data_IF_303796597743
#
_entry.id   IF_303796597743
#
_cell.length_a   1.000
_cell.length_b   1.000
_cell.length_c   1.000
_cell.angle_alpha   90.00
_cell.angle_beta   90.00
_cell.angle_gamma   90.00
#
_symmetry.space_group_name_H-M   'P 1'
#
loop_
_entity.id
_entity.type
_entity.pdbx_description
1 polymer ?
#
# COMPACT_ATOMS: atom_id res chain seq x y z
N UNK A 1 -2.32 26.86 -19.66
CA UNK A 1 -1.64 26.60 -18.67
C UNK A 1 -1.29 25.24 -18.46
N UNK A 2 -0.64 24.27 -18.72
CA UNK A 2 -0.32 22.88 -17.64
C UNK A 2 0.10 23.10 -16.67
N UNK A 3 -0.91 23.03 -15.61
CA UNK A 3 -0.69 22.38 -14.08
C UNK A 3 0.05 21.44 -13.99
N UNK A 4 1.03 21.74 -13.31
CA UNK A 4 2.29 20.84 -13.30
C UNK A 4 2.22 19.73 -12.36
N UNK A 5 1.61 18.64 -11.90
CA UNK A 5 0.97 17.48 -10.92
C UNK A 5 2.35 17.63 -10.47
N UNK A 6 2.50 18.06 -8.97
CA UNK A 6 3.76 17.80 -8.12
C UNK A 6 3.46 16.51 -7.84
N UNK A 7 4.54 15.54 -7.89
CA UNK A 7 4.27 13.66 -7.52
C UNK A 7 4.74 14.37 -6.29
N UNK A 8 3.64 14.07 -5.54
CA UNK A 8 3.84 13.43 -3.88
C UNK A 8 5.02 12.41 -3.86
N UNK A 9 6.22 12.98 -2.98
CA UNK A 9 6.90 11.53 -2.58
C UNK A 9 6.90 11.21 -1.87
N UNK A 10 7.23 9.82 -1.22
CA UNK A 10 7.40 9.20 -0.36
C UNK A 10 7.21 9.70 1.09
N UNK A 11 8.13 10.91 1.50
CA UNK A 11 7.93 11.54 2.13
C UNK A 11 7.30 12.81 2.48
N UNK A 12 6.55 13.24 1.48
CA UNK A 12 5.06 14.07 1.36
C UNK A 12 4.18 13.68 2.00
N UNK A 13 4.26 12.21 1.93
CA UNK A 13 2.89 11.12 1.99
C UNK A 13 2.86 10.53 3.48
N UNK A 14 4.08 10.05 4.32
CA UNK A 14 4.71 9.62 5.17
C UNK A 14 5.22 10.78 6.28
N UNK A 15 5.79 11.80 6.10
CA UNK A 15 6.32 12.31 7.06
C UNK A 15 7.66 12.32 7.48
N UNK A 16 8.56 13.11 8.42
CA UNK A 16 9.54 12.37 9.19
C UNK A 16 9.16 11.32 9.88
N UNK A 17 9.46 10.39 10.33
CA UNK A 17 9.54 9.70 11.54
C UNK A 17 9.63 9.89 13.09
N UNK A 18 8.76 10.71 13.06
CA UNK A 18 8.71 11.59 14.71
C UNK A 18 7.80 11.08 15.43
N UNK A 19 8.26 10.01 16.29
CA UNK A 19 7.50 8.94 17.20
C UNK A 19 7.35 9.98 18.49
N UNK A 20 7.12 11.08 18.53
CA UNK A 20 6.96 12.14 19.96
C UNK A 20 5.73 12.13 20.89
N UNK A 21 4.38 11.69 19.77
CA UNK A 21 3.26 11.80 20.66
C UNK A 21 2.29 10.38 20.00
N UNK A 22 1.21 10.23 20.69
CA UNK A 22 0.39 9.46 20.56
C UNK A 22 -0.52 9.66 19.12
N UNK A 23 -0.53 10.53 18.81
CA UNK A 23 -0.80 10.96 17.38
C UNK A 23 -0.19 11.16 16.40
N UNK A 24 0.67 11.58 16.48
CA UNK A 24 2.27 11.27 15.57
C UNK A 24 2.54 9.66 14.74
N UNK A 25 2.14 8.94 15.77
CA UNK A 25 2.41 7.19 15.56
C UNK A 25 1.30 7.37 14.84
N UNK A 26 0.08 7.16 15.60
CA UNK A 26 -1.27 7.12 14.51
C UNK A 26 -1.08 7.67 13.30
N UNK A 27 -1.01 8.75 13.12
CA UNK A 27 -0.60 9.99 11.85
C UNK A 27 0.03 9.04 10.72
N UNK A 28 1.63 8.43 11.16
CA UNK A 28 2.10 7.86 10.34
C UNK A 28 1.67 6.20 10.69
N UNK A 29 1.42 5.73 11.26
CA UNK A 29 0.76 4.60 10.40
C UNK A 29 -0.65 4.04 9.82
N UNK A 30 -0.90 5.43 10.22
CA UNK A 30 -2.30 5.46 9.00
C UNK A 30 -2.01 6.21 7.27
N UNK A 31 -1.03 6.95 7.24
CA UNK A 31 -0.76 7.48 6.12
C UNK A 31 0.37 6.72 5.59
N UNK A 32 1.33 5.43 6.17
CA UNK A 32 1.79 4.47 5.82
C UNK A 32 1.14 3.68 5.08
N UNK A 33 -0.21 3.25 5.71
CA UNK A 33 -1.12 2.73 5.32
C UNK A 33 -1.86 2.60 4.12
N UNK A 34 -2.38 4.02 4.00
CA UNK A 34 -2.93 4.50 2.68
C UNK A 34 -2.04 4.52 1.37
N UNK A 35 -0.98 4.82 1.55
CA UNK A 35 0.40 5.24 0.85
C UNK A 35 0.51 3.54 0.13
N UNK A 36 0.85 2.76 1.18
CA UNK A 36 1.33 1.05 0.81
C UNK A 36 -0.51 0.78 -0.25
N UNK A 37 -1.64 0.75 0.06
CA UNK A 37 -2.86 0.20 -0.28
C UNK A 37 -2.68 1.16 -1.80
N UNK A 38 -2.35 2.45 -1.84
CA UNK A 38 -2.67 2.90 -3.57
C UNK A 38 -1.50 2.54 -3.87
N UNK A 39 -0.80 2.61 -3.32
CA UNK A 39 0.52 2.20 -4.36
C UNK A 39 0.46 0.23 -4.93
N UNK A 40 -0.31 -0.32 -3.96
CA UNK A 40 -0.34 -2.01 -4.40
C UNK A 40 -1.61 -1.62 -5.69
N UNK A 41 -2.32 -0.83 -5.54
CA UNK A 41 -2.90 -0.39 -6.88
C UNK A 41 -2.56 0.18 -8.25
N UNK A 42 -1.51 0.81 -8.10
CA UNK A 42 -0.99 1.17 -8.96
C UNK A 42 0.04 0.46 -9.63
N UNK A 43 1.05 -0.29 -9.02
CA UNK A 43 1.48 -1.35 -9.13
C UNK A 43 0.93 -2.68 -9.93
N UNK A 44 -0.16 -2.53 -9.09
CA UNK A 44 -1.11 -3.87 -9.87
C UNK A 44 -1.41 -3.75 -11.40
N UNK A 45 -1.88 -2.55 -11.58
CA UNK A 45 -2.06 -1.76 -13.07
C UNK A 45 -0.52 -1.50 -13.70
N UNK A 46 0.24 -1.11 -13.15
CA UNK A 46 1.20 -1.26 -13.99
C UNK A 46 1.75 -2.39 -14.32
N UNK A 47 1.64 -3.52 -13.99
CA UNK A 47 1.76 -5.10 -14.31
C UNK A 47 1.16 -5.52 -15.16
N UNK A 48 -0.09 -5.30 -15.59
CA UNK A 48 -0.54 -5.42 -16.54
C UNK A 48 -0.83 -4.39 -17.80
N UNK A 49 -0.15 -3.13 -17.62
CA UNK A 49 0.00 -2.43 -18.79
C UNK A 49 1.84 -2.96 -19.16
N UNK A 50 2.57 -3.39 -18.57
CA UNK A 50 3.70 -3.48 -18.47
C UNK A 50 3.69 -5.36 -19.26
N UNK A 51 2.71 -6.32 -19.18
CA UNK A 51 2.39 -7.38 -19.68
C UNK A 51 2.50 -7.09 -20.97
N UNK A 52 1.46 -6.08 -21.11
CA UNK A 52 0.27 -5.83 -22.65
C UNK A 52 1.56 -5.44 -23.57
N UNK A 53 2.57 -4.23 -23.10
CA UNK A 53 3.42 -4.00 -23.72
C UNK A 53 4.39 -5.10 -24.37
N UNK A 54 4.61 -5.78 -23.40
CA UNK A 54 5.75 -7.10 -23.70
C UNK A 54 5.62 -8.25 -24.44
N UNK A 55 4.13 -8.37 -24.51
CA UNK A 55 3.20 -9.47 -25.35
C UNK A 55 3.42 -9.10 -26.20
N UNK A 56 3.04 -7.83 -26.87
CA UNK A 56 3.30 -7.33 -28.52
C UNK A 56 4.51 -7.60 -29.34
N UNK A 57 5.85 -7.52 -28.99
CA UNK A 57 7.14 -7.48 -28.82
C UNK A 57 7.34 -8.66 -30.03
N UNK A 58 7.76 -8.42 -31.20
CA UNK A 58 8.20 -9.57 -32.11
C UNK A 58 9.41 -9.97 -31.30
N UNK A 59 9.62 -11.30 -31.35
CA UNK A 59 11.15 -11.92 -30.35
C UNK A 59 11.93 -11.90 -31.38
N UNK A 60 13.25 -11.74 -31.72
CA UNK A 60 14.46 -11.79 -32.12
C UNK A 60 14.63 -13.07 -32.70
N UNK A 61 14.54 -14.27 -31.86
CA UNK A 61 14.55 -15.51 -32.37
C UNK A 61 13.37 -16.25 -32.71
N UNK A 62 13.69 -16.79 -33.36
CA UNK A 62 12.26 -17.66 -34.39
C UNK A 62 11.74 -18.56 -33.43
N UNK A 63 12.40 -19.09 -32.69
CA UNK A 63 12.21 -20.20 -31.91
C UNK A 63 11.23 -19.50 -30.42
N UNK A 64 11.43 -18.44 -30.03
CA UNK A 64 10.82 -17.77 -29.53
C UNK A 64 9.22 -16.91 -29.63
N UNK A 65 8.98 -17.24 -31.13
CA UNK A 65 7.91 -16.84 -31.19
C UNK A 65 6.53 -16.96 -30.92
N UNK A 66 5.65 -16.61 -30.32
CA UNK A 66 4.09 -17.07 -29.65
C UNK A 66 4.55 -17.20 -28.45
N UNK A 67 4.21 -18.33 -28.12
CA UNK A 67 4.03 -18.86 -26.76
C UNK A 67 5.43 -18.44 -25.39
N UNK A 68 6.32 -18.54 -25.72
CA UNK A 68 7.63 -18.30 -25.40
C UNK A 68 7.69 -17.27 -25.13
N UNK A 69 7.38 -15.94 -26.08
CA UNK A 69 7.47 -14.93 -25.84
C UNK A 69 6.71 -14.24 -24.81
N UNK A 70 5.22 -14.83 -25.04
CA UNK A 70 3.95 -13.89 -23.96
C UNK A 70 4.53 -14.71 -22.51
N UNK A 71 5.50 -15.76 -22.32
CA UNK A 71 5.96 -16.21 -20.93
C UNK A 71 6.87 -15.34 -20.47
N UNK A 72 7.88 -14.88 -21.57
CA UNK A 72 8.89 -14.00 -21.08
C UNK A 72 8.30 -12.75 -20.08
N UNK A 73 6.74 -12.17 -21.28
CA UNK A 73 6.35 -10.83 -20.56
C UNK A 73 5.48 -10.99 -19.34
N UNK A 74 5.39 -12.18 -18.88
CA UNK A 74 4.18 -12.54 -17.69
C UNK A 74 5.30 -12.49 -16.77
N UNK A 75 6.65 -13.61 -16.86
CA UNK A 75 7.52 -13.22 -16.12
C UNK A 75 8.20 -12.35 -16.04
N UNK A 76 7.90 -11.52 -16.38
CA UNK A 76 8.25 -10.02 -16.33
C UNK A 76 7.64 -8.71 -15.66
N UNK A 77 6.36 -8.96 -16.13
CA UNK A 77 5.11 -8.20 -15.49
C UNK A 77 5.19 -8.64 -13.92
N UNK A 78 5.33 -10.49 -13.57
CA UNK A 78 4.78 -10.71 -12.24
C UNK A 78 5.74 -10.06 -10.92
N UNK A 79 6.89 -9.82 -11.65
CA UNK A 79 7.52 -9.00 -9.98
C UNK A 79 6.51 -7.26 -9.63
N UNK A 80 6.28 -7.09 -10.42
CA UNK A 80 5.26 -5.73 -9.94
C UNK A 80 4.01 -6.01 -9.52
N UNK A 81 3.06 -7.68 -9.58
CA UNK A 81 2.35 -7.86 -8.85
C UNK A 81 2.49 -8.49 -7.90
N UNK A 82 4.20 -9.01 -7.54
CA UNK A 82 4.36 -9.10 -6.23
C UNK A 82 5.14 -8.22 -5.16
N UNK A 83 5.82 -7.32 -5.86
CA UNK A 83 5.66 -5.78 -5.26
C UNK A 83 4.35 -5.29 -5.04
N UNK A 84 3.17 -5.30 -5.42
CA UNK A 84 1.63 -5.25 -4.85
C UNK A 84 1.06 -5.66 -4.11
N UNK A 85 1.46 -7.15 -3.75
CA UNK A 85 0.97 -8.24 -2.89
C UNK A 85 1.83 -7.56 -1.81
N UNK A 86 3.58 -7.50 -1.77
CA UNK A 86 4.26 -7.22 -0.64
C UNK A 86 3.76 -5.80 -0.29
N UNK A 87 3.24 -4.85 -1.06
CA UNK A 87 2.90 -3.05 -0.24
C UNK A 87 1.24 -3.49 0.07
N UNK A 88 0.47 -4.54 -0.44
CA UNK A 88 -0.83 -5.08 0.62
C UNK A 88 -0.76 -5.77 2.54
N UNK A 89 0.31 -6.33 2.22
CA UNK A 89 1.07 -6.57 3.47
C UNK A 89 1.27 -5.76 4.28
N UNK A 90 2.43 -5.02 3.73
CA UNK A 90 2.65 -3.73 4.43
C UNK A 90 1.61 -2.79 5.14
N UNK A 91 0.84 -2.45 4.07
CA UNK A 91 -0.41 -1.52 4.28
C UNK A 91 -1.16 -2.79 5.87
N UNK A 92 -1.13 -3.45 5.50
CA UNK A 92 -1.76 -4.53 7.11
C UNK A 92 -1.06 -4.47 8.15
N UNK A 93 0.29 -4.40 8.26
CA UNK A 93 1.51 -4.65 9.21
C UNK A 93 1.06 -2.97 9.67
N UNK A 94 1.29 -2.00 9.02
CA UNK A 94 1.07 -0.61 9.60
C UNK A 94 0.04 -0.66 10.31
N UNK A 95 -1.27 -0.81 9.93
CA UNK A 95 -2.36 -1.49 11.03
C UNK A 95 -2.46 -2.00 12.14
N UNK A 96 -1.49 -3.36 11.98
CA UNK A 96 -0.89 -4.11 13.19
C UNK A 96 -0.33 -3.32 13.76
N UNK A 97 0.83 -2.43 13.69
CA UNK A 97 1.71 -1.64 14.29
C UNK A 97 0.49 -0.67 15.12
N UNK A 98 -0.22 -0.21 14.73
CA UNK A 98 -0.97 1.14 15.71
C UNK A 98 -1.77 0.31 16.70
N UNK A 99 -2.29 -0.89 16.40
CA UNK A 99 -3.43 -1.78 16.87
C UNK A 99 -2.61 -2.02 18.50
N UNK A 100 -1.19 -2.57 17.85
CA UNK A 100 -0.62 -3.03 19.07
C UNK A 100 -0.30 -2.00 19.97
N UNK A 101 0.28 -0.94 19.65
CA UNK A 101 0.69 0.48 20.08
C UNK A 101 -0.35 0.36 20.85
N UNK A 102 -1.90 0.57 20.57
CA UNK A 102 -2.88 1.05 21.39
C UNK A 102 -3.56 0.24 22.63
N UNK A 103 -3.48 -1.06 21.96
CA UNK A 103 -3.26 -2.89 23.35
C UNK A 103 -2.26 -2.95 24.33
N UNK A 104 -0.81 -2.41 23.47
CA UNK A 104 0.38 -2.82 24.97
C UNK A 104 0.66 -1.99 25.70
N UNK A 105 -0.11 -0.34 25.17
CA UNK A 105 -0.04 0.97 25.87
C UNK A 105 -1.23 1.63 26.36
N UNK A 106 -2.34 0.45 26.61
CA UNK A 106 -3.99 1.01 27.30
C UNK A 106 -3.55 1.56 28.50
N UNK A 107 -2.93 1.28 29.61
CA UNK A 107 -3.03 1.66 30.60
C UNK A 107 -2.30 3.42 31.00
N UNK A 108 -1.59 3.69 30.22
CA UNK A 108 -0.60 4.40 29.23
C UNK A 108 -1.46 5.64 29.08
N UNK A 109 -2.09 5.17 28.22
CA UNK A 109 -2.75 6.10 26.97
C UNK A 109 -3.90 6.01 28.24
N UNK A 110 -4.70 6.02 29.07
CA UNK A 110 -5.87 5.80 29.76
C UNK A 110 -5.64 6.91 31.06
N UNK A 111 -4.26 6.37 31.48
CA UNK A 111 -3.45 7.54 32.46
C UNK A 111 -3.51 8.94 31.91
N UNK A 112 -2.78 9.40 30.95
CA UNK A 112 -2.83 10.59 29.83
C UNK A 112 -3.98 10.94 29.44
N UNK A 113 -5.07 10.41 30.12
CA UNK A 113 -6.66 11.18 29.53
C UNK A 113 -6.87 10.71 28.13
N UNK A 114 -6.08 10.32 27.19
CA UNK A 114 -6.80 9.76 25.79
C UNK A 114 -7.89 8.82 26.06
N UNK A 115 -8.88 9.36 25.54
CA UNK A 115 -10.42 8.81 25.33
C UNK A 115 -9.92 7.53 24.50
N UNK A 116 -10.42 6.66 25.72
CA UNK A 116 -10.58 4.82 24.74
C UNK A 116 -11.36 4.87 23.10
N UNK A 117 -10.87 3.70 22.38
CA UNK A 117 -11.40 4.43 20.96
C UNK A 117 -12.93 4.39 20.78
N UNK A 118 -13.69 5.14 19.63
CA UNK A 118 -15.29 5.14 19.72
C UNK A 118 -15.54 3.57 19.39
N UNK A 119 -15.99 3.59 20.48
CA UNK A 119 -17.28 2.41 20.48
C UNK A 119 -18.17 2.02 18.95
N UNK A 120 -17.42 0.90 18.44
CA UNK A 120 -18.17 0.35 16.75
C UNK A 120 -19.81 0.84 17.21
N UNK A 121 -20.66 1.72 16.93
CA UNK A 121 -21.52 1.66 16.82
C UNK A 121 -22.06 -0.02 15.95
N UNK A 122 -23.16 -0.59 17.18
CA UNK A 122 -23.62 -1.84 16.94
C UNK A 122 -24.17 -1.44 15.50
N UNK A 123 -24.23 -2.40 14.14
CA UNK A 123 -25.08 -2.47 13.12
C UNK A 123 -26.61 -2.76 13.58
N UNK A 124 -27.16 -2.20 13.90
CA UNK A 124 -28.78 -2.52 13.85
C UNK A 124 -29.43 -2.54 12.74
N UNK A 125 -30.36 -4.08 12.24
CA UNK A 125 -30.84 -4.34 11.57
C UNK A 125 -32.52 -2.94 12.19
N UNK A 126 -32.87 -2.32 11.50
CA UNK A 126 -34.38 -2.07 11.23
C UNK A 126 -35.15 -2.87 10.98
N UNK A 127 -36.20 -3.09 11.88
CA UNK A 127 -37.61 -3.69 10.77
C UNK A 127 -38.68 -3.20 9.97
#
# INVERSE_FOLDING_TARGET
MAQQRRRSTAQDVLGDPEFMTNKSIRDYCNGGRLFCRDGSLELAMAAEELYAVLSQIAPVDALLAGRAGRKRAKDTSKHLIIAAEALKYAAGSMAKAYASFQKNYAAELQAAGVKSKPVKPAFKFEA
#
